data_IF_829191718637
#
_entry.id   IF_829191718637
#
_cell.length_a   1.000
_cell.length_b   1.000
_cell.length_c   1.000
_cell.angle_alpha   90.00
_cell.angle_beta   90.00
_cell.angle_gamma   90.00
#
_symmetry.space_group_name_H-M   'P 1'
#
loop_
_entity.id
_entity.type
_entity.pdbx_description
1 polymer ?
#
# COMPACT_ATOMS: atom_id res chain seq x y z
N UNK A 1 14.38 39.38 6.10
CA UNK A 1 13.39 38.64 7.28
C UNK A 1 13.93 38.78 8.68
N UNK A 2 12.92 39.16 9.33
CA UNK A 2 13.66 38.54 10.97
C UNK A 2 13.54 37.72 11.31
N UNK A 3 14.77 37.03 12.35
CA UNK A 3 14.95 35.71 12.74
C UNK A 3 13.92 34.96 13.38
N UNK A 4 14.51 33.76 13.55
CA UNK A 4 13.78 32.71 14.18
C UNK A 4 13.64 33.21 15.75
N UNK A 5 15.03 33.96 16.12
CA UNK A 5 14.67 34.07 17.55
C UNK A 5 13.67 35.68 17.70
N UNK A 6 13.89 36.50 16.91
CA UNK A 6 12.84 37.73 17.04
C UNK A 6 11.56 37.40 17.12
N UNK A 7 11.20 36.19 16.78
CA UNK A 7 9.96 35.56 16.77
C UNK A 7 9.05 35.07 17.79
N UNK A 8 10.20 34.30 18.92
CA UNK A 8 10.02 33.61 19.51
C UNK A 8 9.92 34.30 20.78
N UNK A 9 10.55 35.57 21.10
CA UNK A 9 11.01 36.66 22.18
C UNK A 9 9.60 37.66 21.84
N UNK A 10 9.46 37.74 20.60
CA UNK A 10 8.47 38.66 20.46
C UNK A 10 6.79 38.07 20.70
N UNK A 11 6.15 37.14 20.35
CA UNK A 11 5.29 36.10 19.94
C UNK A 11 4.83 35.10 20.84
N UNK A 12 5.17 34.40 21.79
CA UNK A 12 5.32 33.14 21.62
C UNK A 12 4.77 32.44 21.16
N UNK A 13 4.91 31.66 19.69
CA UNK A 13 4.97 30.73 18.75
C UNK A 13 5.26 29.48 19.50
N UNK A 14 4.76 28.54 19.23
CA UNK A 14 4.84 27.31 18.90
C UNK A 14 4.80 27.04 17.67
N UNK A 15 5.75 26.30 17.04
CA UNK A 15 5.89 25.82 15.63
C UNK A 15 5.28 24.58 16.27
N UNK A 16 3.97 24.19 14.85
CA UNK A 16 3.93 22.73 14.72
C UNK A 16 4.56 21.78 13.73
N UNK A 17 5.54 20.81 13.29
CA UNK A 17 6.38 20.25 12.66
C UNK A 17 5.27 19.26 11.87
N UNK A 18 4.74 19.23 10.72
CA UNK A 18 4.37 18.08 10.51
C UNK A 18 5.39 17.78 9.40
N UNK A 19 5.46 16.74 9.77
CA UNK A 19 6.71 16.43 8.53
C UNK A 19 6.47 15.35 7.02
N UNK A 20 5.21 15.88 6.62
CA UNK A 20 4.81 14.81 5.93
C UNK A 20 3.60 15.70 4.92
N UNK A 21 3.29 15.77 3.57
CA UNK A 21 4.02 15.27 2.58
C UNK A 21 5.06 16.87 1.83
N UNK A 22 4.61 17.69 2.55
CA UNK A 22 5.33 19.06 1.88
C UNK A 22 5.44 19.96 3.62
N UNK A 23 6.69 20.61 4.41
CA UNK A 23 6.67 20.94 5.37
C UNK A 23 5.74 22.21 5.41
N UNK A 24 4.33 22.27 5.50
CA UNK A 24 3.44 23.07 5.90
C UNK A 24 3.80 23.68 7.62
N UNK A 25 4.30 24.62 7.61
CA UNK A 25 4.38 25.47 9.02
C UNK A 25 2.90 26.36 8.83
N UNK A 26 2.31 25.99 9.72
CA UNK A 26 0.95 26.50 10.06
C UNK A 26 1.29 27.04 11.50
N UNK A 27 1.29 28.39 11.34
CA UNK A 27 1.53 29.69 12.63
C UNK A 27 0.49 29.86 13.49
N UNK A 28 -0.21 29.33 14.29
CA UNK A 28 -1.21 29.24 15.05
C UNK A 28 -0.53 30.43 16.71
N UNK A 29 -1.56 31.26 17.37
CA UNK A 29 -1.25 32.01 18.65
C UNK A 29 -1.48 30.65 19.00
N UNK A 30 -1.45 30.63 20.43
CA UNK A 30 -1.80 30.36 21.28
C UNK A 30 -3.65 29.58 21.70
N UNK A 31 -4.27 30.98 21.33
CA UNK A 31 -5.57 31.15 21.29
C UNK A 31 -6.40 30.85 20.23
N UNK A 32 -5.14 30.87 19.14
CA UNK A 32 -6.28 29.74 17.84
C UNK A 32 -5.90 28.25 18.03
N UNK A 33 -5.05 28.09 18.63
CA UNK A 33 -4.37 26.57 18.78
C UNK A 33 -6.09 26.03 20.25
N UNK A 34 -5.94 26.79 20.91
CA UNK A 34 -7.23 26.23 21.88
C UNK A 34 -8.05 26.38 21.48
N UNK A 35 -8.47 27.52 20.70
CA UNK A 35 -9.84 27.65 19.80
C UNK A 35 -10.32 26.25 18.74
N UNK A 36 -9.14 25.47 18.50
CA UNK A 36 -9.64 24.89 17.53
C UNK A 36 -9.16 23.08 17.66
N UNK A 37 -8.34 23.25 18.89
CA UNK A 37 -8.62 21.96 19.35
C UNK A 37 -8.92 22.29 21.02
N UNK A 38 -9.44 23.11 21.51
CA UNK A 38 -10.10 22.83 22.64
C UNK A 38 -9.62 22.63 24.12
N UNK A 39 -7.91 22.95 24.11
CA UNK A 39 -7.17 22.69 25.17
C UNK A 39 -6.14 23.53 24.89
N UNK A 40 -4.85 23.85 25.57
CA UNK A 40 -3.55 24.54 25.79
C UNK A 40 -2.79 23.93 24.80
N UNK A 41 -1.83 24.73 24.27
CA UNK A 41 -1.14 23.59 23.57
C UNK A 41 0.37 23.51 24.85
N UNK A 42 0.14 22.12 25.05
CA UNK A 42 1.36 21.59 25.96
C UNK A 42 2.26 21.16 25.36
N UNK A 43 3.49 21.15 25.79
CA UNK A 43 4.94 20.77 25.10
C UNK A 43 5.03 19.75 25.92
N UNK A 44 5.44 18.62 25.39
CA UNK A 44 6.48 17.11 25.67
C UNK A 44 7.86 17.46 25.83
N UNK A 45 8.20 18.51 24.84
CA UNK A 45 9.65 19.19 24.12
C UNK A 45 10.14 19.98 25.44
N UNK A 46 9.51 20.41 26.46
CA UNK A 46 10.10 21.18 27.32
C UNK A 46 10.57 20.17 28.80
N UNK A 47 10.25 19.15 28.34
CA UNK A 47 10.55 18.40 29.73
C UNK A 47 11.77 17.28 29.38
N UNK A 48 12.21 17.80 27.72
CA UNK A 48 13.47 16.70 27.43
C UNK A 48 14.62 17.53 27.02
N UNK A 49 16.24 16.68 27.85
CA UNK A 49 17.22 17.34 27.51
C UNK A 49 17.72 17.78 26.25
N UNK A 50 19.13 18.09 26.06
CA UNK A 50 19.32 18.33 24.69
C UNK A 50 19.71 17.01 23.98
N UNK A 51 20.60 16.49 25.04
CA UNK A 51 20.65 14.90 24.69
C UNK A 51 19.96 13.87 24.60
N UNK A 52 18.25 14.28 25.13
CA UNK A 52 17.41 13.51 24.69
C UNK A 52 17.04 13.90 23.49
N UNK A 53 17.02 14.76 23.36
CA UNK A 53 16.20 15.84 21.66
C UNK A 53 17.38 14.97 21.01
N UNK A 54 18.79 14.90 21.03
CA UNK A 54 20.03 14.24 20.28
C UNK A 54 19.17 13.11 19.69
N UNK A 55 18.90 12.21 20.86
CA UNK A 55 19.13 11.05 20.99
C UNK A 55 17.57 10.41 20.43
N UNK A 56 16.52 11.23 20.46
CA UNK A 56 15.77 11.26 19.47
C UNK A 56 15.79 11.63 18.04
N UNK A 57 16.18 11.96 18.03
CA UNK A 57 16.64 12.97 16.19
C UNK A 57 17.32 11.25 16.04
N UNK A 58 18.33 11.10 16.54
CA UNK A 58 19.06 10.27 16.02
C UNK A 58 18.58 9.16 15.81
N UNK A 59 17.73 8.25 16.59
CA UNK A 59 16.83 7.21 16.96
C UNK A 59 15.85 7.06 15.49
N UNK A 60 15.67 8.73 14.47
CA UNK A 60 14.73 8.55 14.00
C UNK A 60 15.59 8.49 12.23
N UNK A 61 16.92 8.68 12.65
CA UNK A 61 17.84 8.40 11.21
C UNK A 61 18.09 7.02 11.11
N UNK A 62 17.97 6.34 10.19
CA UNK A 62 18.59 4.99 9.88
C UNK A 62 19.64 5.33 8.64
N UNK A 63 21.07 5.17 9.12
CA UNK A 63 22.40 5.01 8.20
C UNK A 63 22.27 3.61 7.62
N UNK A 64 22.28 3.88 6.19
CA UNK A 64 22.47 3.25 4.91
C UNK A 64 24.00 2.59 5.14
N UNK A 65 24.37 1.44 5.85
CA UNK A 65 25.21 0.99 5.98
C UNK A 65 25.05 -0.18 4.00
N UNK A 66 26.21 -0.44 4.17
CA UNK A 66 26.36 -1.47 2.53
C UNK A 66 25.37 -2.46 2.60
N UNK A 67 25.38 -3.13 3.98
CA UNK A 67 23.79 -4.07 3.73
C UNK A 67 22.59 -3.88 3.89
N UNK A 68 22.30 -2.53 4.31
CA UNK A 68 21.08 -1.88 4.65
C UNK A 68 20.20 -1.21 3.12
N UNK A 69 21.44 -0.95 2.36
CA UNK A 69 21.46 -0.48 0.95
C UNK A 69 21.49 -1.42 -0.16
N UNK A 70 21.91 -2.74 -0.01
CA UNK A 70 21.52 -4.26 -0.44
C UNK A 70 20.20 -4.94 0.25
N UNK A 71 19.95 -4.80 1.23
CA UNK A 71 18.57 -4.98 1.25
C UNK A 71 17.28 -3.83 1.02
N UNK A 72 17.70 -2.93 0.90
CA UNK A 72 16.74 -1.87 -0.19
C UNK A 72 16.48 -1.98 -1.48
N UNK A 73 17.97 -2.44 -1.95
CA UNK A 73 17.65 -2.65 -3.56
C UNK A 73 17.20 -4.17 -4.20
N UNK A 74 17.27 -4.52 -3.31
CA UNK A 74 16.55 -6.53 -3.16
C UNK A 74 15.31 -6.36 -2.76
N UNK A 75 14.70 -5.46 -1.99
CA UNK A 75 13.01 -5.56 -1.34
C UNK A 75 12.50 -4.39 -3.05
N UNK A 76 13.67 -3.55 -3.12
CA UNK A 76 12.95 -2.56 -4.42
C UNK A 76 12.70 -3.43 -5.76
N UNK A 77 13.97 -4.47 -6.34
CA UNK A 77 13.39 -5.01 -7.24
C UNK A 77 12.69 -6.14 -7.28
N UNK A 78 11.97 -6.82 -5.81
CA UNK A 78 11.31 -8.10 -5.70
C UNK A 78 10.47 -7.28 -5.94
N UNK A 79 9.95 -5.91 -5.08
CA UNK A 79 8.53 -5.56 -5.38
C UNK A 79 8.24 -5.55 -6.79
N UNK A 80 9.75 -4.92 -7.64
CA UNK A 80 9.42 -5.12 -9.22
C UNK A 80 8.88 -5.66 -10.29
N UNK A 81 9.07 -7.29 -9.50
CA UNK A 81 8.93 -8.17 -10.34
C UNK A 81 9.87 -9.18 -10.29
N UNK A 82 11.46 -9.45 -9.58
CA UNK A 82 12.65 -9.35 -10.22
C UNK A 82 12.93 -10.70 -8.83
N UNK A 83 13.84 -11.44 -9.18
CA UNK A 83 14.02 -12.33 -8.41
C UNK A 83 15.28 -11.68 -7.57
N UNK A 84 15.51 -11.64 -6.63
CA UNK A 84 16.61 -11.43 -5.54
C UNK A 84 17.27 -12.38 -4.41
N UNK A 85 18.42 -11.65 -3.89
CA UNK A 85 18.72 -12.29 -2.64
C UNK A 85 19.31 -13.92 -3.16
N UNK A 86 19.99 -14.49 -1.69
CA UNK A 86 21.00 -15.70 -2.31
C UNK A 86 19.81 -16.73 -2.32
N UNK A 87 18.44 -16.64 -2.06
CA UNK A 87 17.37 -17.97 -3.15
C UNK A 87 17.40 -17.96 -4.11
N UNK A 88 17.13 -16.66 -4.90
CA UNK A 88 17.28 -16.17 -6.22
C UNK A 88 15.54 -16.13 -6.20
N UNK A 89 14.61 -15.62 -5.25
CA UNK A 89 13.39 -16.08 -5.49
C UNK A 89 12.60 -14.78 -5.79
N UNK A 90 10.99 -15.16 -6.27
CA UNK A 90 10.31 -13.85 -6.58
C UNK A 90 8.69 -14.24 -6.33
N UNK A 91 8.61 -13.06 -6.08
CA UNK A 91 7.12 -12.73 -4.67
C UNK A 91 5.94 -13.84 -5.72
N UNK A 92 6.06 -13.69 -6.75
CA UNK A 92 4.98 -14.57 -7.01
C UNK A 92 5.16 -16.27 -7.28
N UNK A 93 6.35 -16.53 -8.20
CA UNK A 93 6.40 -18.04 -8.36
C UNK A 93 6.94 -18.67 -6.89
N UNK A 94 7.31 -18.12 -6.18
CA UNK A 94 7.83 -18.60 -4.85
C UNK A 94 6.75 -18.70 -3.75
N UNK A 95 5.88 -17.66 -3.81
CA UNK A 95 4.59 -17.36 -2.93
C UNK A 95 4.80 -16.93 -1.89
N UNK A 96 5.47 -15.65 -2.28
CA UNK A 96 5.73 -14.56 -1.02
C UNK A 96 6.78 -14.73 -0.13
N UNK A 97 8.19 -15.69 -0.44
CA UNK A 97 9.57 -15.82 -0.15
C UNK A 97 9.27 -15.28 1.24
N UNK A 98 10.16 -16.51 2.26
CA UNK A 98 10.51 -15.17 3.58
C UNK A 98 11.65 -14.25 3.70
N UNK A 99 11.69 -13.61 4.92
CA UNK A 99 12.65 -12.84 5.43
C UNK A 99 13.99 -13.31 5.19
N UNK A 100 14.02 -14.76 5.19
CA UNK A 100 15.55 -15.55 5.28
C UNK A 100 16.16 -16.07 3.36
N UNK A 101 14.84 -15.97 3.08
CA UNK A 101 14.76 -16.35 1.21
C UNK A 101 15.94 -15.16 0.70
N UNK A 102 15.27 -13.85 1.01
CA UNK A 102 15.12 -12.37 0.36
C UNK A 102 17.09 -11.94 1.16
N UNK A 103 17.12 -12.14 2.29
CA UNK A 103 17.99 -11.08 2.63
C UNK A 103 18.83 -11.92 3.80
N UNK A 104 18.69 -13.57 3.73
CA UNK A 104 19.28 -14.40 4.89
C UNK A 104 21.25 -14.23 4.81
N UNK A 105 21.31 -13.53 3.72
CA UNK A 105 23.13 -13.61 3.75
C UNK A 105 23.50 -12.08 4.10
N UNK A 106 22.89 -11.54 4.40
CA UNK A 106 23.64 -9.98 4.89
C UNK A 106 23.80 -10.23 6.72
N UNK A 107 24.27 -9.16 6.69
CA UNK A 107 24.66 -8.86 8.39
C UNK A 107 23.02 -8.85 9.22
N UNK A 108 23.18 -10.08 9.90
CA UNK A 108 21.88 -9.94 10.54
C UNK A 108 21.55 -8.83 11.65
N UNK A 109 22.61 -7.97 12.24
CA UNK A 109 22.76 -7.20 13.15
C UNK A 109 22.24 -6.01 12.92
N UNK A 110 23.12 -5.63 11.37
CA UNK A 110 22.98 -4.36 10.84
C UNK A 110 21.04 -3.97 10.35
N UNK A 111 20.72 -5.66 9.84
CA UNK A 111 19.29 -5.48 9.65
C UNK A 111 18.18 -5.71 10.73
N UNK A 112 18.99 -5.73 11.88
CA UNK A 112 17.38 -5.66 12.96
C UNK A 112 16.90 -4.90 12.96
N UNK A 113 17.58 -3.29 12.91
CA UNK A 113 16.87 -2.25 12.44
C UNK A 113 15.66 -1.53 12.00
N UNK A 114 15.99 -3.02 10.57
CA UNK A 114 14.40 -2.89 9.57
C UNK A 114 13.36 -4.02 10.26
N UNK A 115 13.82 -4.86 10.65
CA UNK A 115 12.84 -5.75 11.12
C UNK A 115 11.54 -5.02 11.46
N UNK A 116 10.40 -5.62 10.74
CA UNK A 116 9.32 -4.98 12.00
C UNK A 116 9.30 -5.48 13.28
N UNK A 117 9.10 -4.74 14.34
CA UNK A 117 8.72 -5.01 15.45
C UNK A 117 7.87 -6.15 15.80
N UNK A 118 8.36 -7.08 16.23
CA UNK A 118 7.49 -8.55 16.74
C UNK A 118 6.98 -8.11 18.04
N UNK A 119 7.51 -6.74 18.50
CA UNK A 119 7.17 -6.50 20.21
C UNK A 119 5.51 -5.34 19.71
N UNK A 120 4.35 -7.04 20.32
CA UNK A 120 3.00 -5.96 21.02
C UNK A 120 3.13 -5.80 22.19
N UNK A 121 2.86 -4.34 22.36
CA UNK A 121 2.94 -3.99 23.79
C UNK A 121 2.09 -5.05 24.48
N UNK A 122 3.12 -5.23 25.72
CA UNK A 122 2.08 -6.48 26.35
C UNK A 122 0.98 -5.72 27.12
N UNK A 123 -0.41 -6.76 26.89
CA UNK A 123 -1.99 -5.71 27.33
C UNK A 123 -1.93 -5.46 28.63
N UNK A 124 -0.82 -6.20 29.78
CA UNK A 124 -0.81 -5.11 31.24
C UNK A 124 -0.44 -3.82 30.90
N UNK A 125 0.32 -3.37 30.13
CA UNK A 125 1.05 -1.96 30.02
C UNK A 125 -0.33 -1.05 28.74
N UNK A 126 -1.07 -1.99 28.23
CA UNK A 126 -1.93 -1.12 27.85
C UNK A 126 -3.13 -0.83 29.25
N UNK A 127 -3.39 -1.93 29.73
CA UNK A 127 -4.06 -1.89 31.06
C UNK A 127 -3.78 -1.25 32.10
N UNK A 128 -2.97 -0.67 32.49
CA UNK A 128 -1.81 0.08 33.03
C UNK A 128 -1.66 1.66 32.49
N UNK A 129 -1.63 1.66 31.34
CA UNK A 129 -1.24 3.55 30.70
C UNK A 129 -1.83 3.47 29.33
N UNK A 130 -2.89 2.63 28.92
CA UNK A 130 -3.81 2.85 27.93
C UNK A 130 -5.02 3.75 28.03
N UNK A 131 -4.81 4.62 29.32
CA UNK A 131 -5.38 5.63 29.13
C UNK A 131 -4.81 6.98 29.28
N UNK A 132 -3.61 6.69 28.91
CA UNK A 132 -2.42 8.12 29.37
C UNK A 132 -2.35 8.39 28.00
N UNK A 133 -2.12 9.51 28.04
CA UNK A 133 -2.45 10.38 26.25
C UNK A 133 -0.80 10.80 25.51
N UNK A 134 0.55 10.00 26.57
CA UNK A 134 1.67 9.92 26.35
C UNK A 134 2.07 8.43 25.68
N UNK A 135 1.16 7.36 26.28
CA UNK A 135 1.22 6.44 26.17
C UNK A 135 0.92 6.09 24.85
N UNK A 136 1.51 5.41 23.69
CA UNK A 136 1.41 4.95 22.25
C UNK A 136 1.58 3.58 22.43
N UNK A 137 0.25 2.69 22.42
CA UNK A 137 0.23 0.57 22.16
C UNK A 137 1.14 0.84 20.88
N UNK A 138 1.28 1.78 20.28
CA UNK A 138 1.60 1.31 18.83
C UNK A 138 3.30 1.13 18.88
N UNK A 139 3.98 -0.09 18.30
CA UNK A 139 5.20 -0.06 18.10
C UNK A 139 5.91 0.79 17.57
N UNK A 140 7.23 0.93 18.19
CA UNK A 140 8.14 2.61 17.77
C UNK A 140 8.43 1.95 16.48
N UNK A 141 7.84 3.14 15.40
CA UNK A 141 8.52 3.42 14.25
C UNK A 141 9.50 2.37 13.49
N UNK A 142 9.16 1.30 12.99
CA UNK A 142 10.09 0.85 11.76
C UNK A 142 10.21 0.61 10.64
N UNK A 143 11.12 0.80 9.81
CA UNK A 143 11.30 1.15 8.53
C UNK A 143 10.33 -0.22 7.28
N UNK A 144 10.61 -1.21 8.09
CA UNK A 144 9.62 -2.35 7.21
C UNK A 144 8.45 -2.91 8.16
N UNK A 145 7.52 -3.14 7.81
CA UNK A 145 5.91 -3.49 8.28
C UNK A 145 6.02 -5.38 7.87
N UNK A 146 5.06 -5.88 8.88
CA UNK A 146 4.67 -7.39 8.51
C UNK A 146 3.11 -6.99 7.85
N UNK A 147 2.68 -7.70 6.71
CA UNK A 147 1.61 -7.47 5.83
C UNK A 147 1.11 -9.54 5.95
N UNK A 148 0.21 -9.87 5.41
CA UNK A 148 -0.21 -10.88 5.01
C UNK A 148 -1.06 -10.53 3.53
N UNK A 149 -0.78 -11.74 2.82
CA UNK A 149 -1.17 -12.02 1.45
C UNK A 149 -1.15 -13.15 0.82
N UNK A 150 -2.55 -13.89 0.90
CA UNK A 150 -3.29 -14.94 0.52
C UNK A 150 -2.70 -16.00 1.39
N UNK A 151 -2.96 -15.39 2.68
CA UNK A 151 -2.30 -15.95 3.80
C UNK A 151 -0.91 -16.30 4.21
N UNK A 152 0.20 -16.06 3.35
CA UNK A 152 1.27 -15.78 3.54
C UNK A 152 1.83 -13.98 4.33
N UNK A 153 2.73 -14.47 5.29
CA UNK A 153 3.54 -13.33 5.77
C UNK A 153 4.55 -12.88 5.25
N UNK A 154 4.61 -11.54 4.89
CA UNK A 154 6.08 -10.82 4.05
C UNK A 154 6.05 -10.21 5.42
N UNK A 155 7.72 -10.18 5.97
CA UNK A 155 7.85 -9.07 6.86
C UNK A 155 9.12 -8.15 6.38
N UNK A 156 8.40 -7.84 5.32
CA UNK A 156 9.44 -6.84 4.15
C UNK A 156 8.49 -5.57 3.46
N UNK A 157 7.16 -5.51 3.81
CA UNK A 157 6.60 -4.44 3.51
C UNK A 157 6.75 -3.25 4.05
N UNK A 158 7.52 -2.04 3.43
CA UNK A 158 7.86 -0.86 3.45
C UNK A 158 7.05 0.09 3.62
N UNK A 159 7.49 0.85 4.56
CA UNK A 159 6.41 1.44 5.44
C UNK A 159 6.73 3.00 4.67
N UNK A 160 5.43 4.37 4.78
CA UNK A 160 5.80 5.41 3.94
C UNK A 160 6.83 6.18 4.51
N UNK A 161 7.71 5.71 6.17
CA UNK A 161 8.95 6.28 6.21
C UNK A 161 9.85 5.71 5.37
N UNK A 162 10.17 4.59 5.58
CA UNK A 162 10.62 4.07 4.78
C UNK A 162 10.97 3.83 2.98
N UNK A 163 9.72 4.46 2.30
CA UNK A 163 9.69 4.78 0.77
C UNK A 163 10.47 6.34 1.04
N UNK A 164 9.90 7.09 1.87
CA UNK A 164 10.84 8.20 1.56
C UNK A 164 11.99 8.22 1.51
N UNK A 165 12.43 7.35 2.68
CA UNK A 165 14.14 6.86 2.24
C UNK A 165 14.57 6.44 0.97
N UNK A 166 13.44 5.49 0.24
CA UNK A 166 14.42 4.51 -1.00
C UNK A 166 13.85 5.25 -2.32
N UNK A 167 13.01 6.25 -2.03
CA UNK A 167 12.49 6.43 -3.38
C UNK A 167 13.28 7.95 -4.14
N UNK A 168 13.50 7.70 -5.11
CA UNK A 168 14.39 8.60 -6.19
C UNK A 168 15.36 8.96 -5.69
N UNK A 169 16.66 7.88 -5.09
CA UNK A 169 17.44 7.43 -4.90
C UNK A 169 17.96 7.24 -6.33
N UNK A 170 19.66 7.83 -6.31
CA UNK A 170 20.68 7.51 -7.37
C UNK A 170 21.18 6.36 -7.21
N UNK A 171 21.26 5.67 -6.14
CA UNK A 171 21.88 4.11 -5.45
C UNK A 171 21.08 3.00 -5.35
N UNK A 172 19.59 3.67 -6.05
CA UNK A 172 18.54 2.49 -5.16
C UNK A 172 17.63 2.35 -6.63
N UNK A 173 17.45 1.33 -7.46
CA UNK A 173 16.33 1.20 -8.47
C UNK A 173 14.99 1.92 -7.57
N UNK A 174 14.26 2.50 -8.58
CA UNK A 174 12.78 3.13 -8.44
C UNK A 174 11.71 2.27 -8.56
N UNK A 175 10.94 2.36 -7.91
CA UNK A 175 9.66 1.19 -7.53
C UNK A 175 8.94 1.68 -8.94
N UNK A 176 8.32 0.55 -9.70
CA UNK A 176 7.46 1.28 -10.78
C UNK A 176 6.13 1.73 -10.34
N UNK A 177 5.04 2.43 -11.09
CA UNK A 177 4.08 2.90 -10.31
C UNK A 177 3.90 3.82 -9.09
N UNK A 178 3.11 3.91 -8.80
CA UNK A 178 2.89 4.65 -7.48
C UNK A 178 4.01 4.20 -6.25
N UNK A 179 4.99 5.08 -5.81
CA UNK A 179 5.75 4.65 -4.78
C UNK A 179 5.11 4.47 -3.13
N UNK A 180 3.74 5.44 -3.30
CA UNK A 180 2.79 4.65 -2.19
C UNK A 180 2.52 3.75 -1.87
N UNK A 181 2.21 2.42 -3.31
CA UNK A 181 1.62 1.54 -2.89
C UNK A 181 2.15 0.26 -2.16
N UNK A 182 1.70 0.15 -1.51
CA UNK A 182 1.86 -1.28 -0.35
C UNK A 182 2.29 -2.72 -1.15
N UNK A 183 2.97 -3.33 -0.91
CA UNK A 183 3.61 -4.61 -0.97
C UNK A 183 2.17 -5.61 -1.66
N UNK A 184 1.24 -5.71 -1.09
CA UNK A 184 -0.12 -6.18 -1.21
C UNK A 184 -0.76 -5.97 -2.51
N UNK A 185 -0.18 -4.37 -2.42
CA UNK A 185 -1.41 -3.94 -4.19
C UNK A 185 -0.44 -4.15 -4.85
N UNK A 186 0.96 -4.59 -4.93
CA UNK A 186 2.01 -4.41 -6.36
C UNK A 186 1.83 -6.17 -6.66
N UNK A 187 2.14 -7.16 -5.43
CA UNK A 187 1.34 -8.40 -5.47
C UNK A 187 0.08 -8.64 -6.43
N UNK A 188 -0.69 -8.02 -6.13
CA UNK A 188 -2.42 -8.19 -6.49
C UNK A 188 -2.24 -7.85 -7.99
N UNK A 189 -1.27 -6.64 -8.54
CA UNK A 189 -1.35 -6.39 -9.89
C UNK A 189 -0.37 -7.68 -10.57
N UNK A 190 0.70 -7.51 -9.43
CA UNK A 190 1.64 -8.98 -10.54
C UNK A 190 0.92 -9.86 -11.17
N UNK A 191 -0.08 -10.49 -9.44
CA UNK A 191 -1.00 -11.80 -9.97
C UNK A 191 -1.94 -11.49 -11.05
N UNK A 192 -2.51 -10.55 -11.04
CA UNK A 192 -3.67 -10.45 -12.47
C UNK A 192 -2.68 -10.33 -13.25
N UNK A 193 -1.92 -9.60 -13.66
CA UNK A 193 -0.80 -9.27 -14.60
C UNK A 193 -0.01 -11.09 -15.59
N UNK A 194 0.05 -11.78 -14.55
CA UNK A 194 0.26 -13.34 -14.84
C UNK A 194 -1.24 -13.69 -15.12
N UNK A 195 -1.96 -13.86 -14.46
CA UNK A 195 -3.32 -14.28 -14.70
C UNK A 195 -3.83 -14.18 -16.25
N UNK A 196 -3.69 -13.23 -16.61
CA UNK A 196 -4.29 -12.37 -18.06
C UNK A 196 -3.26 -12.40 -18.85
N UNK A 197 -1.94 -12.88 -19.13
CA UNK A 197 -1.14 -12.99 -19.68
C UNK A 197 -1.08 -14.45 -20.22
N UNK A 198 -1.15 -15.39 -19.31
CA UNK A 198 -0.70 -17.04 -19.37
C UNK A 198 -2.19 -17.55 -19.79
N UNK A 199 -3.61 -17.55 -18.73
CA UNK A 199 -4.63 -18.15 -18.41
C UNK A 199 -5.33 -17.77 -19.42
N UNK A 200 -5.39 -16.29 -19.58
CA UNK A 200 -6.41 -15.38 -21.08
C UNK A 200 -6.00 -15.32 -22.53
N UNK A 201 -4.12 -15.16 -22.09
CA UNK A 201 -3.77 -14.94 -23.23
C UNK A 201 -3.62 -13.53 -23.21
N UNK A 202 -3.81 -12.53 -22.90
CA UNK A 202 -4.14 -11.08 -23.09
C UNK A 202 -2.69 -10.77 -23.24
N UNK A 203 -2.18 -9.30 -23.97
CA UNK A 203 -1.36 -8.38 -23.53
C UNK A 203 -1.55 -7.51 -22.44
N UNK A 204 -0.58 -7.70 -21.54
CA UNK A 204 -0.45 -6.23 -19.63
C UNK A 204 0.55 -5.96 -20.02
N UNK A 205 0.02 -4.34 -19.66
CA UNK A 205 0.91 -2.81 -19.39
C UNK A 205 0.29 -3.25 -18.23
N UNK A 206 1.31 -2.30 -17.35
CA UNK A 206 0.98 -1.94 -15.70
C UNK A 206 1.06 -0.21 -15.76
N UNK A 207 0.26 0.21 -15.12
CA UNK A 207 0.41 1.74 -14.52
C UNK A 207 0.28 2.47 -15.18
N UNK A 208 -0.63 2.04 -16.31
CA UNK A 208 -0.69 2.72 -18.12
C UNK A 208 -1.43 4.28 -17.37
N UNK A 209 -0.78 5.40 -18.11
CA UNK A 209 -1.54 6.21 -18.13
C UNK A 209 -2.54 6.47 -19.33
N UNK A 210 -3.67 6.70 -19.38
CA UNK A 210 -4.63 6.41 -20.27
C UNK A 210 -5.97 7.97 -19.50
N UNK A 211 -6.51 8.80 -20.84
CA UNK A 211 -7.66 9.40 -20.34
C UNK A 211 -7.49 10.46 -19.20
N UNK A 212 -6.45 10.62 -18.69
CA UNK A 212 -6.10 11.73 -17.50
C UNK A 212 -5.78 10.88 -16.10
N UNK A 213 -6.03 9.62 -16.23
CA UNK A 213 -5.70 8.69 -15.13
C UNK A 213 -4.58 7.78 -15.31
N UNK A 214 -3.61 7.17 -14.19
CA UNK A 214 -3.21 6.12 -13.95
C UNK A 214 -3.87 5.22 -13.79
N UNK A 215 -3.69 3.70 -14.80
CA UNK A 215 -4.66 2.59 -14.36
C UNK A 215 -3.45 1.38 -13.93
N UNK A 216 -4.08 0.55 -12.89
CA UNK A 216 -2.84 -0.42 -12.41
C UNK A 216 -2.27 -1.25 -13.47
N UNK A 217 -3.71 -1.99 -14.45
CA UNK A 217 -3.45 -2.58 -15.37
C UNK A 217 -4.46 -2.27 -16.51
N UNK A 218 -3.46 -2.01 -17.59
CA UNK A 218 -4.12 -1.91 -18.85
C UNK A 218 -3.68 -3.32 -20.19
N UNK A 219 -5.07 -4.08 -19.89
CA UNK A 219 -5.32 -5.55 -21.00
C UNK A 219 -5.41 -5.24 -22.43
N UNK A 220 -4.93 -6.44 -22.86
CA UNK A 220 -5.52 -6.05 -24.68
C UNK A 220 -5.67 -7.92 -24.92
N UNK A 221 -7.07 -7.96 -25.60
CA UNK A 221 -6.94 -9.47 -25.99
C UNK A 221 -5.90 -9.31 -27.42
N UNK A 222 -5.26 -10.62 -27.21
CA UNK A 222 -4.33 -10.78 -28.52
C UNK A 222 -5.54 -10.84 -29.85
N UNK A 223 -6.27 -11.20 -30.15
CA UNK A 223 -7.70 -11.56 -30.61
C UNK A 223 -7.68 -10.30 -32.00
N UNK A 224 -8.48 -9.45 -30.40
CA UNK A 224 -8.92 -8.20 -31.53
C UNK A 224 -8.68 -6.74 -30.94
N UNK A 225 -7.77 -6.63 -29.85
CA UNK A 225 -7.28 -5.74 -29.35
C UNK A 225 -8.30 -4.79 -28.44
N UNK A 226 -9.29 -5.72 -27.60
CA UNK A 226 -10.43 -5.31 -27.16
C UNK A 226 -9.47 -4.54 -26.01
N UNK A 227 -9.66 -3.16 -25.50
CA UNK A 227 -8.97 -3.11 -24.12
C UNK A 227 -9.94 -3.47 -22.62
N UNK A 228 -9.15 -3.75 -21.76
CA UNK A 228 -9.78 -3.58 -20.42
C UNK A 228 -9.00 -2.71 -19.31
N UNK A 229 -9.37 -2.12 -18.32
CA UNK A 229 -8.99 -1.79 -17.22
C UNK A 229 -8.70 -2.54 -16.33
N UNK A 230 -7.72 -3.25 -15.66
CA UNK A 230 -8.03 -3.45 -14.06
C UNK A 230 -7.28 -2.54 -13.17
N UNK A 231 -7.88 -2.35 -11.95
CA UNK A 231 -7.49 -1.84 -11.05
C UNK A 231 -7.90 -2.41 -9.52
N UNK A 232 -6.39 -2.37 -8.70
CA UNK A 232 -6.15 -3.19 -7.33
C UNK A 232 -6.64 -2.69 -6.45
N UNK A 233 -7.42 -2.72 -5.33
CA UNK A 233 -8.62 -2.02 -4.35
C UNK A 233 -8.02 -2.96 -3.18
N UNK A 234 -7.01 -2.27 -2.47
CA UNK A 234 -6.28 -2.83 -0.71
C UNK A 234 -7.35 -2.03 -0.18
N UNK A 235 -6.92 -2.63 1.59
CA UNK A 235 -8.32 -1.90 2.72
C UNK A 235 -7.76 -0.62 3.00
N UNK A 236 -7.85 0.55 2.21
CA UNK A 236 -7.80 1.96 2.45
C UNK A 236 -8.71 2.68 3.42
N UNK A 237 -8.71 3.15 4.63
CA UNK A 237 -9.78 3.52 5.68
C UNK A 237 -10.51 4.68 4.64
N UNK A 238 -9.72 5.54 3.27
CA UNK A 238 -10.03 6.15 2.69
C UNK A 238 -11.18 6.23 1.99
N UNK A 239 -12.18 6.95 2.20
CA UNK A 239 -13.72 6.10 1.35
C UNK A 239 -13.99 7.14 0.11
N UNK A 240 -12.85 8.19 0.12
CA UNK A 240 -12.75 9.46 -0.82
C UNK A 240 -11.75 8.41 -1.97
N UNK A 241 -10.70 7.90 -2.11
CA UNK A 241 -10.20 7.06 -2.86
C UNK A 241 -11.00 6.00 -3.51
N UNK A 242 -11.85 5.09 -2.71
CA UNK A 242 -12.88 4.46 -3.31
C UNK A 242 -13.55 5.15 -4.50
N UNK A 243 -14.41 6.39 -4.05
CA UNK A 243 -15.16 7.38 -4.90
C UNK A 243 -14.70 7.49 -6.11
N UNK A 244 -12.97 7.94 -5.88
CA UNK A 244 -12.47 8.79 -7.26
C UNK A 244 -12.00 7.29 -8.11
N UNK A 245 -11.84 6.01 -7.48
CA UNK A 245 -11.93 4.98 -8.53
C UNK A 245 -13.03 4.06 -9.19
N UNK A 246 -14.40 4.90 -8.83
CA UNK A 246 -15.93 4.63 -9.61
C UNK A 246 -15.66 5.89 -10.64
N UNK A 247 -15.47 6.97 -10.36
CA UNK A 247 -15.43 8.16 -11.51
C UNK A 247 -14.62 7.52 -12.19
N UNK A 248 -13.53 7.30 -11.89
CA UNK A 248 -12.16 7.31 -13.41
C UNK A 248 -12.36 5.84 -13.74
N UNK A 249 -13.70 4.94 -13.43
CA UNK A 249 -14.14 3.56 -14.57
C UNK A 249 -15.21 3.87 -15.07
N UNK A 250 -16.17 4.93 -14.68
CA UNK A 250 -17.09 5.53 -15.54
C UNK A 250 -16.52 6.49 -16.36
N UNK A 251 -15.51 7.12 -16.32
CA UNK A 251 -15.10 8.35 -17.28
C UNK A 251 -14.03 7.80 -18.10
N UNK A 252 -13.32 6.37 -17.81
CA UNK A 252 -12.42 5.65 -19.10
C UNK A 252 -13.40 5.27 -19.91
N UNK A 253 -14.61 4.16 -19.84
CA UNK A 253 -15.57 3.73 -20.45
C UNK A 253 -14.44 2.25 -21.20
N UNK A 254 -13.78 2.04 -20.23
CA UNK A 254 -13.63 0.71 -20.96
C UNK A 254 -14.15 -0.61 -19.89
N UNK A 255 -14.45 -1.44 -20.26
CA UNK A 255 -14.47 -3.01 -19.39
C UNK A 255 -13.43 -2.99 -18.69
N UNK A 256 -13.88 -3.13 -17.06
CA UNK A 256 -13.15 -3.13 -16.15
C UNK A 256 -13.20 -4.59 -15.04
N UNK A 257 -11.93 -4.52 -14.59
CA UNK A 257 -11.66 -5.45 -13.51
C UNK A 257 -11.40 -5.44 -12.12
N UNK A 258 -12.01 -5.72 -11.84
CA UNK A 258 -11.54 -5.39 -10.19
C UNK A 258 -11.08 -6.48 -9.23
N UNK A 259 -9.51 -6.20 -8.84
CA UNK A 259 -8.86 -7.26 -7.93
C UNK A 259 -8.91 -6.55 -6.50
N UNK A 260 -9.33 -7.05 -5.48
CA UNK A 260 -9.42 -6.74 -4.33
C UNK A 260 -8.58 -7.64 -3.19
N UNK A 261 -7.58 -7.56 -2.54
CA UNK A 261 -7.02 -7.62 -1.41
C UNK A 261 -7.38 -9.12 -0.66
N UNK A 262 -8.94 -8.82 -0.44
CA UNK A 262 -9.48 -9.70 0.80
C UNK A 262 -11.29 -9.27 0.45
N UNK A 263 -12.10 -10.64 0.82
CA UNK A 263 -13.23 -10.38 0.53
C UNK A 263 -13.97 -9.00 2.17
N UNK A 264 -13.54 -8.87 2.57
CA UNK A 264 -13.81 -7.94 3.35
C UNK A 264 -13.35 -6.25 2.96
N UNK A 265 -12.86 -6.38 2.13
CA UNK A 265 -11.91 -4.80 1.46
C UNK A 265 -13.39 -4.95 0.68
N UNK A 266 -13.75 -5.73 -0.25
CA UNK A 266 -14.44 -6.16 -1.69
C UNK A 266 -15.99 -5.71 -1.00
N UNK A 267 -16.40 -6.06 -0.10
CA UNK A 267 -17.85 -6.09 0.65
C UNK A 267 -17.93 -4.46 0.67
N UNK A 268 -16.80 -3.68 1.86
CA UNK A 268 -16.38 -2.69 2.18
C UNK A 268 -16.72 -1.68 1.01
N UNK A 269 -16.16 -2.08 -0.09
CA UNK A 269 -15.77 -0.96 -1.23
C UNK A 269 -17.05 -1.29 -1.94
N UNK A 270 -17.67 -2.14 -2.24
CA UNK A 270 -18.97 -2.21 -3.02
C UNK A 270 -20.04 -1.73 -2.22
N UNK A 271 -20.25 -2.01 -0.73
CA UNK A 271 -21.47 -1.40 -0.10
C UNK A 271 -21.28 0.42 -0.14
N UNK A 272 -20.08 0.74 0.04
CA UNK A 272 -19.97 1.93 -0.09
C UNK A 272 -20.49 2.61 -1.69
N UNK A 273 -20.01 1.96 -2.76
CA UNK A 273 -20.03 2.39 -3.80
C UNK A 273 -22.09 2.50 -4.06
N UNK A 274 -22.28 1.32 -3.65
CA UNK A 274 -24.15 1.36 -4.09
C UNK A 274 -24.44 2.22 -2.96
N UNK A 275 -24.07 2.48 -1.50
CA UNK A 275 -24.97 3.63 -0.59
C UNK A 275 -24.36 5.11 -1.17
N UNK A 276 -23.48 5.44 -2.59
CA UNK A 276 -23.24 6.80 -2.40
C UNK A 276 -22.42 6.91 -4.17
N UNK A 277 -22.56 6.22 -4.88
CA UNK A 277 -22.25 6.24 -6.06
C UNK A 277 -22.93 5.92 -7.44
N UNK A 278 -23.19 4.40 -7.37
CA UNK A 278 -23.82 3.42 -8.16
C UNK A 278 -24.74 2.35 -7.50
N UNK A 279 -25.65 1.97 -8.19
CA UNK A 279 -26.64 0.80 -7.87
C UNK A 279 -25.97 -0.38 -8.19
N UNK A 280 -25.10 -1.72 -6.95
CA UNK A 280 -24.18 -2.10 -7.32
C UNK A 280 -24.85 -3.51 -7.60
N UNK A 281 -24.20 -4.12 -8.54
CA UNK A 281 -25.09 -5.50 -8.83
C UNK A 281 -25.08 -6.49 -7.38
N UNK A 282 -26.44 -6.96 -7.02
CA UNK A 282 -26.42 -7.92 -5.91
C UNK A 282 -26.40 -7.14 -4.79
N UNK A 283 -25.55 -6.00 -4.63
CA UNK A 283 -25.56 -5.04 -3.24
C UNK A 283 -27.22 -4.92 -2.41
N UNK A 284 -27.23 -4.37 -1.38
CA UNK A 284 -25.90 -4.47 -0.30
C UNK A 284 -26.00 -5.90 0.21
N UNK A 285 -24.78 -6.23 0.51
CA UNK A 285 -23.84 -7.49 0.85
C UNK A 285 -23.87 -7.37 2.38
N UNK A 286 -24.75 -8.23 3.17
CA UNK A 286 -24.73 -8.07 4.37
C UNK A 286 -23.91 -9.06 4.59
N UNK A 287 -23.41 -10.25 4.16
CA UNK A 287 -22.73 -11.51 4.72
C UNK A 287 -21.35 -10.85 3.89
N UNK A 288 -19.87 -12.12 4.25
CA UNK A 288 -18.98 -12.03 3.80
C UNK A 288 -19.42 -12.57 2.48
N UNK A 289 -18.79 -11.75 1.34
CA UNK A 289 -18.75 -11.68 -0.12
C UNK A 289 -18.53 -13.10 -0.68
N UNK A 290 -19.43 -13.78 -1.22
CA UNK A 290 -19.34 -14.61 -1.89
C UNK A 290 -18.95 -14.12 -3.41
N UNK A 291 -17.94 -14.67 -3.69
CA UNK A 291 -16.99 -13.84 -5.27
C UNK A 291 -17.60 -14.38 -6.26
N UNK A 292 -17.79 -15.80 -6.28
CA UNK A 292 -18.10 -16.45 -7.72
C UNK A 292 -19.58 -16.27 -7.88
N UNK A 293 -20.45 -16.06 -6.75
CA UNK A 293 -22.04 -15.35 -7.48
C UNK A 293 -21.88 -14.38 -7.65
N UNK A 294 -20.83 -12.95 -7.50
CA UNK A 294 -20.89 -11.55 -7.01
C UNK A 294 -20.58 -11.45 -8.29
N UNK A 295 -19.20 -12.38 -9.00
CA UNK A 295 -18.80 -12.28 -10.46
C UNK A 295 -20.21 -12.16 -11.42
N UNK A 296 -20.47 -13.65 -11.31
CA UNK A 296 -22.09 -13.82 -12.24
C UNK A 296 -22.99 -12.47 -11.92
N UNK A 297 -23.27 -12.06 -11.11
CA UNK A 297 -24.20 -10.97 -10.82
C UNK A 297 -23.41 -9.60 -12.12
N UNK A 298 -21.94 -9.56 -11.44
CA UNK A 298 -21.23 -8.15 -12.29
C UNK A 298 -21.24 -8.47 -14.01
N UNK A 299 -20.48 -10.02 -14.33
CA UNK A 299 -20.77 -10.42 -16.11
C UNK A 299 -22.50 -9.90 -16.14
N UNK A 300 -23.52 -10.54 -15.22
CA UNK A 300 -24.52 -10.19 -15.81
C UNK A 300 -25.18 -8.77 -16.22
N UNK A 301 -24.78 -8.51 -15.61
CA UNK A 301 -24.99 -6.75 -15.61
C UNK A 301 -24.04 -6.03 -16.66
N UNK A 302 -22.99 -6.48 -17.23
CA UNK A 302 -21.96 -5.56 -17.62
C UNK A 302 -22.58 -6.07 -19.02
N UNK A 303 -23.04 -7.57 -19.65
CA UNK A 303 -23.90 -7.92 -20.87
C UNK A 303 -24.90 -7.43 -20.57
N UNK A 304 -25.80 -6.97 -20.09
CA UNK A 304 -26.82 -6.12 -20.31
C UNK A 304 -26.75 -4.74 -20.86
N UNK A 305 -27.49 -4.85 -22.19
CA UNK A 305 -27.40 -3.35 -22.77
C UNK A 305 -28.22 -2.29 -22.12
N UNK A 306 -29.09 -2.49 -21.65
CA UNK A 306 -29.63 -1.22 -20.98
C UNK A 306 -28.75 -0.75 -19.18
N UNK A 307 -27.70 -1.50 -19.40
CA UNK A 307 -27.20 -1.52 -18.42
C UNK A 307 -25.84 -0.32 -18.21
N UNK A 308 -25.78 0.47 -18.00
CA UNK A 308 -24.32 1.28 -18.13
C UNK A 308 -23.17 0.67 -17.16
N UNK A 309 -22.92 -0.69 -16.87
CA UNK A 309 -22.13 -1.00 -15.40
C UNK A 309 -20.59 -1.30 -16.08
N UNK A 310 -19.39 -0.44 -15.94
CA UNK A 310 -18.81 -0.95 -16.48
C UNK A 310 -17.80 -2.53 -16.06
N UNK A 311 -17.71 -2.98 -14.87
CA UNK A 311 -17.33 -4.08 -14.18
C UNK A 311 -17.69 -5.05 -14.48
N UNK A 312 -17.46 -5.61 -15.67
CA UNK A 312 -17.43 -7.28 -16.14
C UNK A 312 -16.90 -8.13 -15.41
N UNK A 313 -15.91 -7.96 -14.18
CA UNK A 313 -15.43 -9.06 -13.23
C UNK A 313 -14.93 -8.33 -12.15
N UNK A 314 -15.03 -9.43 -10.91
CA UNK A 314 -14.38 -8.81 -9.58
C UNK A 314 -13.29 -10.41 -9.34
N UNK A 315 -12.41 -9.86 -8.43
CA UNK A 315 -11.50 -11.03 -7.86
C UNK A 315 -10.77 -11.20 -6.58
N UNK A 316 -10.52 -11.64 -6.02
CA UNK A 316 -9.55 -11.46 -4.91
C UNK A 316 -8.34 -12.08 -5.26
N UNK A 317 -7.45 -11.37 -4.87
CA UNK A 317 -5.57 -11.99 -4.55
C UNK A 317 -5.82 -13.38 -4.81
N UNK A 318 -6.34 -14.32 -3.72
CA UNK A 318 -6.51 -15.40 -3.71
C UNK A 318 -6.98 -16.25 -4.49
N UNK A 319 -8.35 -15.77 -4.84
CA UNK A 319 -9.20 -16.36 -6.33
C UNK A 319 -7.85 -16.17 -7.55
N UNK A 320 -7.77 -14.95 -7.61
CA UNK A 320 -6.80 -14.90 -9.23
C UNK A 320 -5.39 -15.78 -8.87
N UNK A 321 -4.99 -15.97 -8.33
CA UNK A 321 -3.90 -16.74 -7.58
C UNK A 321 -4.03 -18.01 -7.85
N UNK A 322 -4.96 -18.31 -7.29
CA UNK A 322 -5.44 -20.20 -7.89
C UNK A 322 -6.24 -19.92 -8.65
N UNK A 323 -6.92 -19.40 -9.91
CA UNK A 323 -7.16 -19.79 -11.10
C UNK A 323 -6.03 -19.79 -12.09
N UNK A 324 -4.81 -18.84 -11.63
CA UNK A 324 -3.47 -18.71 -12.44
C UNK A 324 -2.81 -20.22 -12.16
N UNK A 325 -2.81 -21.01 -10.91
CA UNK A 325 -2.46 -22.09 -10.73
C UNK A 325 -2.82 -23.25 -11.28
N UNK A 326 -4.48 -23.16 -11.10
CA UNK A 326 -5.34 -24.54 -11.82
C UNK A 326 -5.47 -24.68 -13.05
N UNK A 327 -5.54 -23.34 -13.71
CA UNK A 327 -5.74 -23.38 -15.05
C UNK A 327 -4.43 -23.42 -16.20
N UNK A 328 -3.59 -22.77 -15.45
CA UNK A 328 -2.16 -22.91 -16.36
C UNK A 328 -1.04 -23.98 -15.84
N UNK A 329 -0.88 -23.47 -14.42
CA UNK A 329 0.34 -24.42 -13.78
C UNK A 329 1.38 -23.63 -14.16
N UNK A 330 1.50 -22.02 -14.66
CA UNK A 330 2.92 -21.77 -15.05
C UNK A 330 4.57 -21.89 -14.28
N UNK A 331 5.02 -22.26 -15.42
CA UNK A 331 6.28 -22.13 -14.82
C UNK A 331 6.97 -20.92 -14.41
N UNK A 332 8.32 -21.07 -13.39
CA UNK A 332 8.95 -19.53 -13.22
C UNK A 332 9.24 -19.19 -14.69
N UNK A 333 9.77 -19.65 -15.59
CA UNK A 333 9.63 -18.55 -16.58
C UNK A 333 9.14 -18.18 -17.11
N UNK A 334 8.15 -18.50 -17.35
CA UNK A 334 6.68 -18.05 -17.78
C UNK A 334 6.39 -16.57 -16.62
N UNK A 335 6.08 -16.62 -15.65
CA UNK A 335 5.63 -16.11 -14.49
C UNK A 335 6.80 -14.76 -14.31
N UNK A 336 8.03 -14.55 -14.85
CA UNK A 336 9.13 -14.00 -15.01
C UNK A 336 9.17 -13.00 -15.63
N UNK A 337 8.47 -13.62 -17.23
CA UNK A 337 8.34 -13.22 -18.67
C UNK A 337 6.98 -12.51 -18.50
N UNK A 338 6.21 -11.96 -17.73
CA UNK A 338 5.28 -11.02 -17.14
C UNK A 338 6.33 -9.87 -16.46
N UNK A 339 6.36 -8.78 -17.13
CA UNK A 339 6.73 -7.73 -16.69
C UNK A 339 5.56 -6.85 -15.64
N UNK A 340 5.84 -6.27 -14.20
CA UNK A 340 4.53 -5.65 -14.12
C UNK A 340 5.18 -4.68 -12.85
#
# INVERSE_FOLDING_TARGET
MPSINSLLDKHGAVPIMTTFPDPEVEWLTPAQFERRYGYPPGRVEDTLSDAELAAVADKNRLTLTEDRLEAFDRLVRLWNGECVGPGDVHLIADRIPSWEDVLGDLEAEELAALRPSTQNVEQKYIDEFGDREWFNPSPPPSWLRSTYIARNRADYDITERARTLVTHREDLPNLHGDPHEGLTHRVGVGIEAARATITEQRRVETYVPIGGHVVDLLQRDRADGAKRVGEMMTGHHNNQLNRSTWRKLEELGYPSILIFDDRATARRVLNHWNARCVDVPGAPFESDLNVSWTRKKFTEAANDPTSDWPVEDILTITSAWSELEQDATPTRQEILSVKW
#
